data_IF_716146019262
#
_entry.id   IF_716146019262
#
_cell.length_a   1.000
_cell.length_b   1.000
_cell.length_c   1.000
_cell.angle_alpha   90.00
_cell.angle_beta   90.00
_cell.angle_gamma   90.00
#
_symmetry.space_group_name_H-M   'P 1'
#
loop_
_entity.id
_entity.type
_entity.pdbx_description
1 polymer ?
#
# COMPACT_ATOMS: atom_id res chain seq x y z
N UNK A 1 4.67 -16.90 7.06
CA UNK A 1 4.10 -16.60 8.43
C UNK A 1 2.88 -16.97 7.54
N UNK A 2 1.52 -17.28 8.73
CA UNK A 2 0.52 -17.66 8.31
C UNK A 2 -0.12 -16.39 8.83
N UNK A 3 -1.07 -16.17 7.62
CA UNK A 3 -2.22 -14.81 8.02
C UNK A 3 -3.26 -15.08 8.48
N UNK A 4 -3.69 -16.62 9.30
CA UNK A 4 -4.79 -16.50 9.68
C UNK A 4 -5.71 -16.09 10.55
N UNK A 5 -5.03 -15.07 11.64
CA UNK A 5 -5.46 -14.23 12.39
C UNK A 5 -6.08 -13.05 11.90
N UNK A 6 -5.88 -12.59 10.47
CA UNK A 6 -5.87 -11.30 9.67
C UNK A 6 -7.62 -11.91 9.41
N UNK A 7 -7.62 -12.89 9.12
CA UNK A 7 -8.85 -13.61 8.08
C UNK A 7 -10.01 -14.00 9.31
N UNK A 8 -9.51 -14.57 10.60
CA UNK A 8 -10.48 -14.67 12.06
C UNK A 8 -11.18 -13.82 12.28
N UNK A 9 -10.85 -12.63 12.11
CA UNK A 9 -11.90 -10.84 12.28
C UNK A 9 -12.72 -10.62 10.95
N UNK A 10 -14.28 -11.15 11.90
CA UNK A 10 -15.12 -11.07 10.69
C UNK A 10 -15.09 -9.55 9.99
N UNK A 11 -14.83 -8.62 11.08
CA UNK A 11 -15.10 -7.39 10.45
C UNK A 11 -14.17 -6.66 9.63
N UNK A 12 -13.33 -7.55 9.14
CA UNK A 12 -12.57 -7.41 8.50
C UNK A 12 -13.19 -7.57 6.73
N UNK A 13 -12.69 -7.05 5.74
CA UNK A 13 -13.07 -7.19 4.40
C UNK A 13 -12.32 -7.41 3.73
N UNK A 14 -12.11 -8.29 2.74
CA UNK A 14 -11.06 -8.85 2.02
C UNK A 14 -11.37 -9.27 0.77
N UNK A 15 -10.50 -9.10 -0.50
CA UNK A 15 -11.26 -9.46 -2.18
C UNK A 15 -9.66 -10.14 -2.69
N UNK A 16 -10.26 -10.99 -3.26
CA UNK A 16 -8.92 -11.80 -4.40
C UNK A 16 -8.47 -10.97 -5.18
N UNK A 17 -6.93 -10.94 -5.25
CA UNK A 17 -6.42 -11.03 -6.31
C UNK A 17 -5.76 -11.99 -7.03
N UNK A 18 -5.98 -12.04 -8.22
CA UNK A 18 -5.42 -12.68 -9.29
C UNK A 18 -3.75 -12.70 -9.68
N UNK A 19 -3.20 -13.86 -10.03
CA UNK A 19 -1.84 -13.76 -10.68
C UNK A 19 -1.72 -12.91 -11.76
N UNK A 20 -3.08 -12.38 -12.21
CA UNK A 20 -2.97 -11.96 -14.25
C UNK A 20 -3.08 -10.31 -13.11
N UNK A 21 -3.16 -9.95 -12.24
CA UNK A 21 -3.86 -8.34 -11.57
C UNK A 21 -1.95 -8.34 -11.01
N UNK A 22 -1.24 -9.38 -10.64
CA UNK A 22 0.27 -9.22 -10.03
C UNK A 22 1.28 -9.00 -11.53
N UNK A 23 1.08 -10.02 -12.04
CA UNK A 23 2.04 -9.56 -13.11
C UNK A 23 1.66 -8.60 -14.37
N UNK A 24 0.55 -8.21 -14.61
CA UNK A 24 0.14 -6.83 -15.16
C UNK A 24 1.03 -5.82 -14.86
N UNK A 25 0.89 -5.51 -13.28
CA UNK A 25 1.25 -4.81 -12.48
C UNK A 25 2.66 -4.47 -12.89
N UNK A 26 3.51 -5.62 -12.61
CA UNK A 26 4.72 -6.06 -12.46
C UNK A 26 5.59 -5.91 -13.95
N UNK A 27 4.67 -5.68 -14.76
CA UNK A 27 5.09 -5.49 -16.24
C UNK A 27 5.15 -4.00 -16.75
N UNK A 28 4.02 -3.61 -16.40
CA UNK A 28 3.39 -1.86 -16.34
C UNK A 28 4.48 -1.52 -15.62
N UNK A 29 4.71 -1.73 -14.14
CA UNK A 29 5.77 -0.64 -13.59
C UNK A 29 7.75 -1.22 -14.03
N UNK A 30 7.43 -2.20 -14.60
CA UNK A 30 8.88 -3.12 -15.29
C UNK A 30 10.30 -2.86 -13.98
N UNK A 31 9.14 -3.52 -12.72
CA UNK A 31 9.99 -4.06 -11.07
C UNK A 31 8.57 -5.36 -11.10
N UNK A 32 9.40 -5.98 -9.97
CA UNK A 32 8.94 -7.22 -9.20
C UNK A 32 8.21 -6.68 -7.72
N UNK A 33 6.87 -7.16 -7.65
CA UNK A 33 6.66 -6.54 -6.56
C UNK A 33 7.16 -7.73 -5.10
N UNK A 34 7.36 -7.10 -4.17
CA UNK A 34 8.14 -7.88 -2.68
C UNK A 34 7.91 -8.84 -2.86
N UNK A 35 8.18 -10.11 -1.86
CA UNK A 35 7.58 -11.26 -1.95
C UNK A 35 6.60 -11.26 -1.26
N UNK A 36 7.23 -10.68 -0.16
CA UNK A 36 5.93 -10.66 0.88
C UNK A 36 4.62 -10.32 0.65
N UNK A 37 4.60 -8.75 0.18
CA UNK A 37 3.30 -8.64 -0.61
C UNK A 37 3.06 -9.36 -1.50
N UNK A 38 3.28 -10.33 -2.34
CA UNK A 38 2.81 -11.29 -3.23
C UNK A 38 2.16 -11.84 -2.50
N UNK A 39 2.97 -12.46 -1.26
CA UNK A 39 2.20 -13.79 -0.53
C UNK A 39 1.21 -13.61 0.06
N UNK A 40 0.67 -12.31 0.53
CA UNK A 40 0.17 -11.44 1.65
C UNK A 40 -1.67 -11.50 0.32
N UNK A 41 -1.12 -10.76 -0.99
CA UNK A 41 -2.38 -11.01 -1.83
C UNK A 41 -2.91 -12.29 -2.50
N UNK A 42 -1.80 -13.57 -2.23
CA UNK A 42 -2.22 -15.11 -2.77
C UNK A 42 -3.20 -15.55 -1.45
N UNK A 43 -2.64 -14.92 -0.08
CA UNK A 43 -3.02 -15.81 1.07
C UNK A 43 -4.14 -15.02 1.35
N UNK A 44 -4.27 -13.78 1.32
CA UNK A 44 -5.70 -12.86 2.05
C UNK A 44 -6.06 -12.23 1.45
N UNK A 45 -5.30 -11.22 0.10
CA UNK A 45 -5.73 -10.14 -0.92
C UNK A 45 -6.02 -8.90 -0.30
N UNK A 46 -6.36 -7.95 -1.22
CA UNK A 46 -6.11 -7.15 -0.89
C UNK A 46 -7.88 -6.94 0.20
N UNK A 47 -8.34 -5.04 0.69
CA UNK A 47 -9.19 -4.33 1.40
C UNK A 47 -8.88 -4.13 2.21
N UNK A 48 -9.55 -3.89 3.50
CA UNK A 48 -10.01 -3.24 4.74
C UNK A 48 -9.67 -4.14 6.25
N UNK A 49 -8.68 -3.52 7.05
CA UNK A 49 -8.75 -4.32 8.22
C UNK A 49 -9.63 -2.83 9.30
N UNK A 50 -10.52 -3.74 9.68
CA UNK A 50 -11.28 -3.16 11.07
C UNK A 50 -10.81 -2.05 12.02
N UNK A 51 -10.88 -1.00 11.81
CA UNK A 51 -9.83 0.42 12.42
C UNK A 51 -10.90 1.26 13.15
N UNK A 52 -10.51 2.17 13.70
CA UNK A 52 -11.47 3.61 14.80
C UNK A 52 -11.94 4.28 13.37
N UNK A 53 -12.68 4.86 13.83
CA UNK A 53 -13.40 6.12 13.29
C UNK A 53 -13.18 6.90 12.35
N UNK A 54 -11.83 6.97 11.85
CA UNK A 54 -10.88 8.11 10.96
C UNK A 54 -9.93 7.25 10.48
N UNK A 55 -9.58 5.82 10.45
CA UNK A 55 -8.68 5.51 9.97
C UNK A 55 -9.28 4.33 9.00
N UNK A 56 -8.94 4.45 7.69
CA UNK A 56 -9.14 4.09 5.98
C UNK A 56 -8.65 2.25 6.20
N UNK A 57 -7.39 2.70 7.10
CA UNK A 57 -6.75 0.60 7.46
C UNK A 57 -7.06 -0.50 6.32
N UNK A 58 -6.82 0.47 4.79
CA UNK A 58 -6.61 0.07 3.68
C UNK A 58 -5.82 -0.75 3.22
N UNK A 59 -5.60 -2.34 2.79
CA UNK A 59 -4.27 -3.17 1.98
C UNK A 59 -4.92 -2.19 0.74
N UNK A 60 -3.85 -1.74 -0.03
CA UNK A 60 -3.85 -1.67 -1.70
C UNK A 60 -4.20 -2.93 -2.21
N UNK A 61 -4.80 -2.62 -3.66
CA UNK A 61 -5.02 -4.10 -4.67
C UNK A 61 -3.85 -3.56 -5.09
N UNK A 62 -3.14 -4.29 -6.57
CA UNK A 62 -2.20 -4.01 -7.25
C UNK A 62 -2.31 -3.22 -8.46
N UNK A 63 -3.23 -2.51 -8.87
CA UNK A 63 -3.52 -1.46 -9.37
C UNK A 63 -3.56 -0.37 -8.90
N UNK A 64 -4.05 -0.03 -7.48
CA UNK A 64 -3.69 1.17 -6.82
C UNK A 64 -2.47 1.54 -6.25
N UNK A 65 -1.58 -0.09 -6.33
CA UNK A 65 -0.12 0.26 -5.93
C UNK A 65 0.44 0.98 -7.45
N UNK A 66 -0.24 0.47 -8.52
CA UNK A 66 0.59 0.93 -9.92
C UNK A 66 0.16 2.35 -9.72
N UNK A 67 -0.98 2.90 -9.24
CA UNK A 67 -1.48 4.23 -9.83
C UNK A 67 -0.94 5.11 -9.11
N UNK A 68 -1.14 4.67 -7.35
CA UNK A 68 -0.05 5.86 -6.68
C UNK A 68 1.69 5.78 -7.51
N UNK A 69 2.64 4.41 -7.60
CA UNK A 69 3.57 4.69 -8.59
C UNK A 69 3.95 5.93 -9.63
N UNK A 70 2.65 5.62 -10.35
CA UNK A 70 2.95 6.56 -11.44
C UNK A 70 1.81 7.96 -11.43
N UNK A 71 1.07 8.11 -10.09
CA UNK A 71 0.43 9.49 -9.76
C UNK A 71 -0.69 9.61 -10.90
N UNK A 72 -1.32 8.61 -11.12
CA UNK A 72 -2.43 8.78 -12.42
C UNK A 72 -3.58 8.29 -11.32
N UNK A 73 -4.79 8.62 -11.96
CA UNK A 73 -6.61 8.20 -11.59
C UNK A 73 -6.55 8.44 -10.09
N UNK A 74 -6.70 8.21 -9.05
CA UNK A 74 -7.06 8.79 -7.95
C UNK A 74 -5.84 9.13 -7.00
N UNK A 75 -4.63 8.89 -7.94
CA UNK A 75 -3.50 9.89 -6.94
C UNK A 75 -3.21 10.76 -8.21
N UNK A 76 -3.62 10.93 -9.10
CA UNK A 76 -3.19 12.55 -9.78
C UNK A 76 -2.53 13.88 -9.17
N UNK A 77 -4.35 14.29 -8.08
CA UNK A 77 -4.70 15.39 -7.24
C UNK A 77 -4.14 14.57 -5.79
N UNK A 78 -3.44 13.81 -5.59
CA UNK A 78 -3.46 13.61 -3.73
C UNK A 78 -2.53 14.44 -3.28
N UNK A 79 -2.84 14.81 -2.38
CA UNK A 79 -2.36 15.96 -1.76
C UNK A 79 -0.83 15.91 -0.63
N UNK A 80 -0.02 17.07 -1.54
CA UNK A 80 1.25 16.83 -0.96
C UNK A 80 2.14 15.25 -1.33
N UNK A 81 1.69 14.64 -2.42
CA UNK A 81 2.28 14.04 -3.08
C UNK A 81 3.68 13.52 -3.08
N UNK A 82 4.50 15.16 -3.55
CA UNK A 82 5.54 15.66 -3.67
C UNK A 82 6.41 14.92 -2.34
N UNK A 83 5.52 14.58 -0.75
CA UNK A 83 6.59 14.18 0.16
C UNK A 83 6.53 12.56 -0.10
N UNK A 84 5.90 12.22 -1.23
CA UNK A 84 6.41 10.60 -1.04
C UNK A 84 7.81 10.50 -2.02
N UNK A 85 8.19 11.25 -3.01
CA UNK A 85 9.30 11.65 -4.12
C UNK A 85 10.48 10.46 -3.47
N UNK A 86 10.79 10.81 -2.17
CA UNK A 86 12.38 9.91 -1.41
C UNK A 86 11.86 9.28 -1.63
N UNK A 87 10.47 8.41 -1.58
CA UNK A 87 10.58 6.58 -1.34
C UNK A 87 9.97 6.34 -2.95
N UNK A 88 10.26 6.97 -3.83
CA UNK A 88 9.67 6.45 -5.12
C UNK A 88 10.63 5.62 -5.56
N UNK A 89 11.84 5.60 -5.70
CA UNK A 89 13.07 5.14 -6.08
C UNK A 89 13.08 3.14 -6.08
N UNK A 90 12.45 3.07 -4.40
CA UNK A 90 13.54 2.23 -3.80
C UNK A 90 12.28 1.39 -2.77
N UNK A 91 10.98 1.81 -2.80
CA UNK A 91 9.61 1.56 -2.07
C UNK A 91 8.40 1.70 -2.74
N UNK A 92 7.54 0.77 -2.00
CA UNK A 92 6.01 1.02 -3.10
C UNK A 92 5.43 1.34 -1.69
N UNK A 93 4.16 2.17 -2.31
CA UNK A 93 3.23 2.21 -1.13
C UNK A 93 1.97 1.35 -1.25
N UNK A 94 1.60 0.37 -0.45
CA UNK A 94 1.44 -0.39 -0.12
C UNK A 94 -0.78 -0.57 1.00
N UNK A 95 0.04 0.15 1.61
CA UNK A 95 -1.24 0.28 2.80
C UNK A 95 -1.41 1.97 3.06
N UNK A 96 -2.84 2.33 3.21
CA UNK A 96 -3.64 3.57 3.33
C UNK A 96 -4.07 3.42 5.28
N UNK A 97 -3.09 3.72 6.01
CA UNK A 97 -3.94 4.10 7.66
C UNK A 97 -4.42 4.80 7.49
N UNK A 98 -4.55 6.30 7.04
CA UNK A 98 -5.94 7.41 7.10
C UNK A 98 -4.96 8.27 5.69
N UNK A 99 -5.50 9.20 5.60
CA UNK A 99 -5.47 10.74 4.42
C UNK A 99 -4.43 10.91 4.86
N UNK A 100 -3.48 10.76 5.97
CA UNK A 100 -2.65 11.49 5.94
C UNK A 100 -1.08 10.36 6.45
N UNK A 101 -1.70 9.14 6.39
CA UNK A 101 -0.70 7.79 6.66
C UNK A 101 -0.38 6.84 5.85
N UNK A 102 0.56 6.46 5.46
CA UNK A 102 0.45 6.02 4.41
C UNK A 102 2.18 4.80 4.96
N UNK A 103 1.73 3.20 4.65
CA UNK A 103 2.97 2.50 4.29
C UNK A 103 3.57 2.22 3.42
N UNK A 104 4.79 2.13 3.17
CA UNK A 104 5.57 1.81 2.57
C UNK A 104 6.43 0.29 2.54
N UNK A 105 6.76 -0.75 1.72
CA UNK A 105 7.42 -1.77 1.64
C UNK A 105 8.86 -1.62 0.60
N UNK A 106 9.90 -1.72 1.15
CA UNK A 106 10.91 -2.04 0.57
C UNK A 106 11.48 -2.83 -0.44
N UNK A 107 11.93 -2.18 -2.19
CA UNK A 107 11.82 -3.12 -3.02
C UNK A 107 13.51 -3.47 -2.42
N UNK A 108 14.22 -4.35 -3.09
CA UNK A 108 15.44 -4.94 -2.93
C UNK A 108 15.82 -6.03 -3.80
N UNK A 109 17.21 -6.28 -4.29
CA UNK A 109 17.38 -6.93 -5.72
C UNK A 109 16.96 -8.50 -5.37
N UNK A 110 16.73 -8.84 -3.64
CA UNK A 110 16.47 -9.72 -3.53
C UNK A 110 15.41 -10.22 -3.43
N UNK A 111 14.07 -9.45 -3.51
CA UNK A 111 12.72 -9.61 -3.41
C UNK A 111 12.12 -9.49 -2.04
N UNK A 112 13.06 -9.21 -1.28
CA UNK A 112 12.78 -9.97 0.29
C UNK A 112 12.54 -8.39 1.15
N UNK A 113 11.99 -7.61 1.63
CA UNK A 113 11.42 -6.86 2.27
C UNK A 113 11.82 -6.91 3.25
N UNK A 114 12.74 -6.21 3.93
CA UNK A 114 13.49 -5.86 5.03
C UNK A 114 12.53 -5.03 6.33
N UNK A 115 12.09 -4.11 5.28
CA UNK A 115 12.27 -2.70 5.93
C UNK A 115 10.06 -2.22 6.08
N UNK A 116 9.10 -1.98 6.83
CA UNK A 116 8.04 -1.29 6.29
C UNK A 116 8.35 0.45 7.36
N UNK A 117 8.41 1.13 6.54
CA UNK A 117 8.25 2.78 7.38
C UNK A 117 6.86 3.30 7.36
N UNK A 118 6.29 3.59 7.97
CA UNK A 118 5.41 4.13 8.20
C UNK A 118 5.51 5.47 8.00
N UNK A 119 5.10 6.09 7.27
CA UNK A 119 5.11 7.91 6.29
C UNK A 119 3.41 8.34 7.04
N UNK A 120 3.87 9.21 8.20
CA UNK A 120 2.72 10.09 9.24
C UNK A 120 2.89 11.25 8.01
N UNK A 121 2.03 12.47 7.46
CA UNK A 121 1.71 13.68 6.97
C UNK A 121 1.55 14.35 8.56
N UNK A 122 2.37 15.15 9.11
CA UNK A 122 2.13 15.97 10.05
C UNK A 122 1.55 16.99 9.16
N UNK A 123 0.29 17.22 9.64
CA UNK A 123 -0.97 18.34 9.75
C UNK A 123 0.02 19.26 10.43
N UNK A 124 0.98 20.43 10.11
CA UNK A 124 1.06 21.63 10.63
C UNK A 124 0.21 22.06 11.11
N UNK A 125 0.32 22.48 12.92
CA UNK A 125 -0.65 22.45 13.61
C UNK A 125 -1.30 24.78 13.27
N UNK A 126 -0.87 24.97 12.61
CA UNK A 126 -0.34 26.68 12.44
C UNK A 126 -0.79 27.06 10.80
N UNK A 127 -1.88 27.22 10.65
CA UNK A 127 -2.62 28.18 9.51
C UNK A 127 -3.87 28.08 9.77
N UNK A 128 -4.49 28.89 10.68
CA UNK A 128 -5.84 29.21 10.92
C UNK A 128 -5.63 30.21 11.86
N UNK A 129 -5.27 31.23 11.46
CA UNK A 129 -5.23 32.76 11.82
C UNK A 129 -4.93 33.33 10.89
#
# INVERSE_FOLDING_TARGET
MSYKFIKANQENSFYQVTENEIKQVEKELSLKLPKELVNFYREVGYGFIKGSEFNINRIMDPYSVRDFRLRVNDFEFYPDIEIYDEFENNKLIFFEGSESALMSIELNENNQSQFIIMIFKLRHPWKNF
#
